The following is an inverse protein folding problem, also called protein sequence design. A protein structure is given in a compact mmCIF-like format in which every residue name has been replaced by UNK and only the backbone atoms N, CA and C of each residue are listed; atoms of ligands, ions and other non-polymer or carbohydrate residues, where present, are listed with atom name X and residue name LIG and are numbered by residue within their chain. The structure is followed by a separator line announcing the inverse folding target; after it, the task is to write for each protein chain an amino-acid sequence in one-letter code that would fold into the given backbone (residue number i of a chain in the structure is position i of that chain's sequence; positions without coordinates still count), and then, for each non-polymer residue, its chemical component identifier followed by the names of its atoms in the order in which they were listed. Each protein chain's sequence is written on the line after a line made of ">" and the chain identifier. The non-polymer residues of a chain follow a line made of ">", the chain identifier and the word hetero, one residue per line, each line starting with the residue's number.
data_IF_477984860253
#
_entry.id   IF_477984860253
#
_cell.length_a   1.000
_cell.length_b   1.000
_cell.length_c   1.000
_cell.angle_alpha   90.00
_cell.angle_beta   90.00
_cell.angle_gamma   90.00
#
_symmetry.space_group_name_H-M   'P 1'
#
loop_
_entity.id
_entity.type
_entity.pdbx_description
1 polymer ?
#
# COMPACT_ATOMS: atom_id res chain seq x y z
N UNK A 1 -4.79 -5.62 -0.43
CA UNK A 1 -4.58 -6.62 0.41
C UNK A 1 -3.28 -6.86 0.62
N UNK A 2 -3.06 -6.75 -0.20
CA UNK A 2 -1.72 -7.22 -0.52
C UNK A 2 -0.18 -5.37 -0.57
N UNK A 3 1.05 -5.79 -0.85
CA UNK A 3 1.81 -5.08 -0.33
C UNK A 3 2.19 -4.26 -1.46
N UNK A 4 2.30 -5.75 -2.93
CA UNK A 4 2.54 -5.46 -4.09
C UNK A 4 4.20 -4.42 -4.13
N UNK A 5 4.82 -5.23 -3.25
CA UNK A 5 6.19 -4.22 -3.41
C UNK A 5 7.36 -5.82 -3.37
N UNK A 6 7.34 -6.59 -4.31
CA UNK A 6 8.04 -7.71 -4.51
C UNK A 6 8.56 -7.23 -5.50
N UNK A 7 10.11 -7.64 -5.79
CA UNK A 7 10.86 -7.46 -6.76
C UNK A 7 10.53 -8.70 -7.87
N UNK A 8 11.29 -8.79 -9.03
CA UNK A 8 11.26 -10.09 -9.73
C UNK A 8 12.46 -10.78 -9.18
N UNK A 9 13.67 -10.60 -8.33
CA UNK A 9 13.69 -11.49 -7.68
C UNK A 9 13.26 -12.07 -6.50
N UNK A 10 12.33 -11.65 -6.05
CA UNK A 10 11.87 -11.70 -4.44
C UNK A 10 10.66 -12.31 -4.91
N UNK A 11 9.46 -11.99 -5.94
CA UNK A 11 8.09 -12.33 -6.64
C UNK A 11 8.22 -14.00 -6.52
N UNK A 12 7.42 -14.89 -6.08
CA UNK A 12 7.21 -16.18 -6.60
C UNK A 12 6.57 -16.69 -7.78
N UNK A 13 5.64 -15.60 -8.11
CA UNK A 13 4.83 -15.62 -9.23
C UNK A 13 5.56 -15.08 -10.28
N UNK A 14 6.51 -14.07 -10.03
CA UNK A 14 6.91 -13.06 -10.92
C UNK A 14 5.80 -12.32 -12.12
N UNK A 15 4.56 -12.21 -11.13
CA UNK A 15 3.83 -10.61 -11.88
C UNK A 15 3.96 -10.23 -11.32
N UNK A 16 4.03 -9.04 -12.59
CA UNK A 16 4.36 -7.73 -12.43
C UNK A 16 3.28 -6.93 -11.54
N UNK A 17 2.08 -7.68 -11.35
CA UNK A 17 0.98 -6.61 -10.66
C UNK A 17 1.53 -6.30 -9.56
N UNK A 18 2.19 -7.59 -8.66
CA UNK A 18 2.55 -7.36 -7.43
C UNK A 18 3.83 -6.82 -7.13
N UNK A 19 4.35 -6.27 -8.16
CA UNK A 19 5.69 -5.12 -8.33
C UNK A 19 5.83 -3.77 -8.45
N UNK A 20 4.52 -3.07 -8.35
CA UNK A 20 4.48 -1.97 -9.09
C UNK A 20 5.09 -0.54 -7.99
N UNK A 21 5.29 -1.48 -6.46
CA UNK A 21 5.71 -0.13 -5.48
C UNK A 21 6.92 -0.50 -5.26
N UNK A 22 7.73 -2.23 -6.30
CA UNK A 22 9.10 -1.73 -6.15
C UNK A 22 9.73 -0.50 -7.28
N UNK A 23 9.30 -0.59 -8.29
CA UNK A 23 9.16 0.21 -9.27
C UNK A 23 9.11 1.69 -8.95
N UNK A 24 8.42 2.05 -8.48
CA UNK A 24 8.06 3.58 -7.97
C UNK A 24 9.30 4.01 -6.40
N UNK A 25 9.74 2.98 -5.86
CA UNK A 25 10.79 3.18 -4.81
C UNK A 25 11.82 3.69 -5.14
N UNK A 26 12.18 5.00 -4.58
CA UNK A 26 13.59 5.45 -4.42
C UNK A 26 14.13 5.26 -3.01
N UNK A 27 14.80 3.75 -3.27
CA UNK A 27 15.57 3.65 -1.84
C UNK A 27 16.78 3.95 -1.91
N UNK A 28 17.87 4.67 -1.11
CA UNK A 28 19.25 5.31 -0.83
C UNK A 28 19.97 3.99 -0.79
N UNK A 29 19.14 3.04 0.07
CA UNK A 29 20.20 1.65 0.30
C UNK A 29 20.18 0.64 -0.63
N UNK A 30 18.98 0.84 -1.43
CA UNK A 30 19.34 -0.01 -2.61
C UNK A 30 19.43 -1.33 -1.75
N UNK A 31 18.28 -1.65 -1.07
CA UNK A 31 17.88 -2.83 0.01
C UNK A 31 16.88 -3.98 -0.91
N UNK A 32 16.48 -3.50 -1.91
CA UNK A 32 15.70 -4.56 -3.08
C UNK A 32 17.09 -5.29 -3.84
N UNK A 33 18.22 -4.65 -4.20
CA UNK A 33 19.29 -4.78 -4.41
C UNK A 33 18.61 -5.39 -6.17
N UNK A 34 17.91 -4.54 -6.99
CA UNK A 34 16.89 -5.01 -8.22
C UNK A 34 17.79 -4.88 -9.25
N UNK A 35 18.28 -5.69 -9.85
CA UNK A 35 18.45 -5.65 -11.85
C UNK A 35 17.02 -5.69 -12.11
N UNK A 36 16.00 -4.32 -12.41
CA UNK A 36 14.74 -4.57 -13.33
C UNK A 36 15.46 -4.97 -14.71
N UNK A 37 14.70 -6.04 -15.93
CA UNK A 37 14.57 -6.55 -17.01
C UNK A 37 14.56 -5.00 -18.11
N UNK A 38 15.21 -5.09 -19.24
CA UNK A 38 15.16 -4.04 -20.24
C UNK A 38 14.03 -3.81 -20.10
N UNK A 39 13.18 -4.62 -20.38
CA UNK A 39 11.82 -3.97 -21.21
C UNK A 39 11.31 -3.31 -19.65
N UNK A 40 11.22 -3.19 -18.66
CA UNK A 40 10.41 -2.55 -17.74
C UNK A 40 11.61 -1.57 -17.10
N UNK A 41 12.43 -1.18 -17.62
CA UNK A 41 13.75 -0.15 -17.07
C UNK A 41 12.68 1.20 -17.20
N UNK A 42 12.05 1.32 -18.08
CA UNK A 42 11.07 2.70 -18.10
C UNK A 42 10.10 2.74 -17.46
N UNK A 43 9.46 1.84 -16.57
CA UNK A 43 8.75 1.67 -15.59
C UNK A 43 9.59 2.18 -14.19
N UNK A 44 10.55 1.99 -13.80
CA UNK A 44 11.75 2.30 -12.95
C UNK A 44 11.53 4.28 -12.86
N UNK A 45 10.89 4.62 -11.94
CA UNK A 45 11.16 6.60 -11.78
C UNK A 45 11.47 6.56 -10.79
N UNK A 46 11.66 5.98 -9.36
CA UNK A 46 12.48 6.31 -8.17
C UNK A 46 11.62 7.91 -7.47
N UNK A 47 10.48 7.69 -7.98
CA UNK A 47 9.70 9.11 -7.17
C UNK A 47 9.06 8.79 -5.87
N UNK A 48 9.39 7.90 -5.06
CA UNK A 48 8.56 7.27 -3.72
C UNK A 48 9.66 7.08 -2.82
N UNK A 49 9.85 7.95 -1.85
CA UNK A 49 10.70 7.71 -0.90
C UNK A 49 10.19 6.34 0.10
N UNK A 50 10.76 5.06 1.08
CA UNK A 50 9.89 4.61 1.62
C UNK A 50 9.20 5.35 2.66
N UNK A 51 10.06 6.49 3.16
CA UNK A 51 9.20 7.02 4.65
C UNK A 51 8.05 7.70 4.48
N UNK A 52 7.85 7.92 3.21
CA UNK A 52 6.71 8.25 2.18
C UNK A 52 5.33 7.45 1.70
N UNK A 53 5.44 6.35 2.34
CA UNK A 53 4.72 5.51 1.87
C UNK A 53 3.85 4.38 3.29
N UNK A 54 2.86 4.45 3.45
CA UNK A 54 1.80 3.53 4.70
C UNK A 54 1.13 2.81 3.73
N UNK A 55 0.73 1.12 4.45
CA UNK A 55 -0.07 0.40 4.18
C UNK A 55 -0.76 0.41 5.04
N UNK A 56 -2.37 0.21 4.22
CA UNK A 56 -3.62 0.18 5.32
C UNK A 56 -3.92 -1.13 5.14
N UNK A 57 -4.63 -2.37 5.90
CA UNK A 57 -5.46 -3.50 5.57
C UNK A 57 -4.46 -4.60 5.02
N UNK A 58 -3.44 -4.74 5.44
CA UNK A 58 -2.44 -5.81 4.92
C UNK A 58 -3.02 -7.47 5.61
N UNK A 59 -3.25 -8.33 4.68
CA UNK A 59 -3.83 -9.39 5.10
C UNK A 59 -3.03 -10.78 4.62
N UNK A 60 -3.19 -10.33 3.35
CA UNK A 60 -2.13 -11.38 2.60
C UNK A 60 -0.64 -10.79 1.66
N UNK A 61 0.40 -11.17 2.40
CA UNK A 61 1.29 -10.52 2.05
C UNK A 61 2.79 -11.85 2.25
N UNK A 62 3.25 -11.65 0.62
CA UNK A 62 4.27 -12.91 1.62
C UNK A 62 5.28 -12.36 2.51
N UNK A 63 6.11 -13.70 2.72
CA UNK A 63 7.64 -13.24 3.51
C UNK A 63 8.51 -12.65 3.84
N UNK A 64 8.43 -12.08 2.11
CA UNK A 64 9.46 -11.49 1.37
C UNK A 64 9.48 -9.88 1.27
N UNK A 65 7.89 -9.42 0.88
CA UNK A 65 7.49 -8.32 1.08
C UNK A 65 7.02 -8.01 2.29
N UNK A 66 6.92 -9.07 3.65
CA UNK A 66 7.15 -8.41 5.08
C UNK A 66 8.29 -7.71 5.04
N UNK A 67 9.37 -8.69 5.12
CA UNK A 67 10.92 -8.77 4.76
C UNK A 67 11.31 -7.08 4.75
N UNK A 68 11.02 -6.68 3.30
CA UNK A 68 11.16 -5.32 2.43
C UNK A 68 10.58 -4.30 3.14
N UNK A 69 9.04 -4.39 3.32
CA UNK A 69 8.76 -3.52 4.54
C UNK A 69 9.04 -3.08 6.12
N UNK A 70 9.78 -4.50 6.56
CA UNK A 70 9.92 -3.86 7.64
C UNK A 70 12.00 -3.51 7.55
N UNK A 71 12.74 -3.82 6.46
CA UNK A 71 14.11 -3.19 6.60
C UNK A 71 13.79 -2.06 5.66
N UNK A 72 12.78 -1.31 5.24
CA UNK A 72 12.95 -0.02 4.90
C UNK A 72 11.83 0.83 5.80
N UNK A 73 11.17 0.40 6.88
CA UNK A 73 10.88 0.84 8.06
C UNK A 73 9.38 1.40 7.53
N UNK A 74 8.91 1.15 6.46
CA UNK A 74 7.46 1.49 6.21
C UNK A 74 6.23 1.34 7.30
N UNK A 75 5.63 2.43 6.95
CA UNK A 75 4.09 2.01 8.32
C UNK A 75 3.22 1.22 7.17
N UNK A 76 3.28 0.17 7.91
CA UNK A 76 1.96 -0.99 7.96
C UNK A 76 1.48 -1.87 8.92
N UNK A 77 -0.06 -1.35 8.44
CA UNK A 77 -1.09 -1.78 9.34
C UNK A 77 -1.99 -2.88 9.01
N UNK A 78 -1.62 -4.22 9.26
CA UNK A 78 -2.80 -5.06 8.80
C UNK A 78 -3.69 -5.33 9.81
N UNK A 79 -4.88 -6.33 9.42
CA UNK A 79 -5.95 -6.13 9.77
C UNK A 79 -6.15 -6.49 11.35
N UNK A 80 -5.28 -7.30 12.20
CA UNK A 80 -5.21 -7.37 13.72
C UNK A 80 -4.97 -6.40 14.30
N UNK A 81 -3.88 -5.34 13.60
CA UNK A 81 -3.74 -4.07 14.25
C UNK A 81 -5.04 -3.11 14.10
N UNK A 82 -5.72 -3.06 13.20
CA UNK A 82 -7.11 -2.75 12.52
C UNK A 82 -7.60 -3.08 13.32
N UNK A 83 -8.67 -4.48 13.74
CA UNK A 83 -9.24 -4.41 14.51
C UNK A 83 -8.99 -4.05 16.34
N UNK A 84 -7.16 -4.15 16.52
CA UNK A 84 -7.21 -3.98 18.12
C UNK A 84 -7.17 -2.36 18.31
N UNK A 85 -6.72 -0.96 17.24
CA UNK A 85 -7.14 0.20 17.93
C UNK A 85 -8.05 0.98 16.82
N UNK A 86 -8.56 0.47 15.73
CA UNK A 86 -9.22 1.22 14.81
C UNK A 86 -8.63 1.77 13.78
N UNK A 87 -9.54 1.32 12.66
CA UNK A 87 -9.06 2.28 11.39
C UNK A 87 -8.88 3.58 11.49
N UNK A 88 -9.24 4.25 12.49
CA UNK A 88 -9.24 5.85 12.52
C UNK A 88 -7.77 6.22 13.27
N UNK A 89 -7.45 5.29 14.09
CA UNK A 89 -5.82 5.13 14.43
C UNK A 89 -5.18 5.08 14.04
N UNK A 90 -4.96 4.23 13.06
CA UNK A 90 -4.20 3.38 12.02
C UNK A 90 -4.19 4.45 10.72
N UNK A 91 -5.09 5.24 10.39
CA UNK A 91 -4.83 6.26 9.35
C UNK A 91 -4.19 7.67 9.93
N UNK A 92 -4.66 7.61 10.94
CA UNK A 92 -4.22 9.08 11.93
C UNK A 92 -2.79 9.13 12.18
N UNK A 93 -2.50 7.63 12.87
CA UNK A 93 -0.79 7.34 13.45
C UNK A 93 -0.27 7.37 11.98
N UNK A 94 -0.45 6.62 10.79
CA UNK A 94 -0.04 6.88 9.30
C UNK A 94 0.61 8.40 8.52
N UNK A 95 -0.56 8.86 8.71
CA UNK A 95 -0.53 10.41 8.19
C UNK A 95 0.39 11.43 8.98
N UNK A 96 0.09 11.30 10.49
CA UNK A 96 1.98 11.92 11.53
C UNK A 96 2.57 11.57 11.17
N UNK A 97 2.83 9.95 10.72
CA UNK A 97 4.13 9.59 10.23
C UNK A 97 4.67 10.11 9.07
N UNK A 98 3.85 10.30 8.16
CA UNK A 98 4.05 10.41 6.39
C UNK A 98 4.95 12.31 6.77
N UNK A 99 3.69 12.86 6.91
CA UNK A 99 3.87 14.04 7.00
C UNK A 99 3.34 14.95 8.40
N UNK A 100 4.11 14.91 9.39
CA UNK A 100 4.09 15.51 10.97
C UNK A 100 3.20 17.16 10.45
N UNK A 101 3.80 17.75 9.41
CA UNK A 101 2.80 19.22 9.29
C UNK A 101 1.85 19.08 8.27
N UNK A 102 1.24 18.06 7.80
CA UNK A 102 -0.17 17.77 7.24
C UNK A 102 -0.32 18.60 6.16
N UNK A 103 1.01 19.69 5.45
CA UNK A 103 1.28 20.64 4.41
C UNK A 103 1.60 19.58 2.64
N UNK A 104 2.00 18.30 2.89
CA UNK A 104 1.92 17.79 1.66
C UNK A 104 1.05 16.63 1.27
N UNK A 105 0.43 16.97 -0.16
CA UNK A 105 -0.51 16.72 -0.95
C UNK A 105 -0.39 15.13 -0.59
N UNK A 106 -1.44 14.10 -0.78
CA UNK A 106 -1.87 12.89 -0.10
C UNK A 106 -1.98 11.96 -1.67
N UNK A 107 -1.53 10.78 -2.15
CA UNK A 107 -2.35 9.93 -2.67
C UNK A 107 -2.88 8.89 -2.51
N UNK A 108 -3.93 8.17 -2.76
CA UNK A 108 -4.25 7.36 -1.84
C UNK A 108 -4.18 5.95 -3.36
N UNK A 109 -4.05 4.48 -3.35
CA UNK A 109 -4.41 3.96 -4.20
C UNK A 109 -4.61 2.84 -3.40
N UNK A 110 -6.19 2.70 -3.98
CA UNK A 110 -6.94 1.60 -2.92
C UNK A 110 -7.49 0.98 -4.04
N UNK A 111 -6.72 -0.72 -3.70
CA UNK A 111 -7.10 -1.98 -4.34
C UNK A 111 -8.70 -2.26 -3.88
N UNK A 112 -9.41 -2.66 -4.40
CA UNK A 112 -10.97 -3.15 -4.35
C UNK A 112 -10.88 -4.52 -3.56
N UNK A 113 -9.38 -5.12 -4.14
CA UNK A 113 -9.32 -6.15 -3.01
C UNK A 113 -9.32 -6.51 -1.77
N UNK A 114 -8.90 -5.07 -1.28
CA UNK A 114 -8.87 -4.53 0.51
C UNK A 114 -10.42 -4.92 0.83
N UNK A 115 -11.51 -4.61 0.33
CA UNK A 115 -12.92 -4.79 1.00
C UNK A 115 -13.29 -6.18 1.36
N UNK A 116 -14.46 -6.33 1.51
CA UNK A 116 -14.93 -7.34 1.52
C UNK A 116 -15.55 -8.06 0.48
N UNK A 117 -15.44 -9.22 -0.42
CA UNK A 117 -16.09 -10.10 -0.96
C UNK A 117 -17.57 -10.27 -0.51
N UNK A 118 -17.74 -10.38 0.56
CA UNK A 118 -19.46 -10.42 0.52
C UNK A 118 -19.97 -8.92 0.56
N UNK A 119 -19.17 -7.87 0.03
CA UNK A 119 -19.60 -6.57 -0.20
C UNK A 119 -19.38 -6.39 -1.75
N UNK A 120 -18.43 -6.62 -2.16
CA UNK A 120 -17.76 -6.74 -3.42
C UNK A 120 -17.35 -8.12 -4.08
N UNK A 121 -18.44 -8.32 -4.90
CA UNK A 121 -18.55 -10.31 -5.34
C UNK A 121 -17.13 -10.36 -6.78
N UNK A 122 -16.52 -9.36 -6.87
CA UNK A 122 -15.49 -9.41 -7.76
C UNK A 122 -14.38 -9.24 -7.55
N UNK A 123 -13.41 -9.68 -7.42
CA UNK A 123 -12.06 -9.73 -6.54
C UNK A 123 -11.39 -10.83 -6.35
N UNK A 124 -10.35 -11.87 -7.15
CA UNK A 124 -9.75 -12.83 -7.04
C UNK A 124 -9.15 -13.81 -5.54
N UNK A 125 -9.35 -13.04 -4.88
CA UNK A 125 -8.33 -13.00 -3.43
C UNK A 125 -9.17 -13.46 -2.00
N UNK A 126 -9.89 -14.43 -1.85
CA UNK A 126 -10.73 -14.37 -0.77
C UNK A 126 -10.30 -14.54 1.01
N UNK A 127 -10.77 -13.63 1.75
CA UNK A 127 -10.11 -13.85 3.14
C UNK A 127 -10.79 -12.34 4.10
N UNK A 128 -11.25 -12.51 5.44
CA UNK A 128 -11.70 -11.67 6.29
C UNK A 128 -11.34 -9.98 6.18
N UNK A 129 -12.07 -9.30 6.35
CA UNK A 129 -12.28 -7.76 5.12
C UNK A 129 -12.58 -6.32 6.26
N UNK A 130 -12.54 -5.38 5.30
CA UNK A 130 -13.17 -4.17 5.74
C UNK A 130 -14.40 -4.28 5.24
N UNK A 131 -15.22 -3.46 6.47
CA UNK A 131 -16.77 -2.76 5.82
C UNK A 131 -16.77 -1.41 5.64
N UNK A 132 -17.73 -1.04 4.36
CA UNK A 132 -18.11 0.28 3.85
C UNK A 132 -18.11 1.36 4.63
N UNK A 133 -18.68 1.52 6.17
CA UNK A 133 -18.59 2.75 6.82
C UNK A 133 -17.30 3.22 7.26
N UNK A 134 -16.62 2.78 7.22
CA UNK A 134 -15.13 2.46 7.64
C UNK A 134 -14.16 3.32 6.79
N UNK A 135 -14.46 3.02 5.40
CA UNK A 135 -13.33 3.71 4.56
C UNK A 135 -13.87 5.01 4.47
N UNK A 136 -14.92 5.02 3.95
CA UNK A 136 -15.98 6.58 3.47
C UNK A 136 -16.73 7.15 4.09
N UNK A 137 -16.37 7.41 5.83
CA UNK A 137 -16.90 8.26 6.77
C UNK A 137 -16.77 10.04 5.85
N UNK A 138 -17.16 10.19 4.51
CA UNK A 138 -17.05 11.28 3.67
C UNK A 138 -17.13 12.93 4.23
N UNK A 139 -17.08 13.26 5.24
CA UNK A 139 -17.12 14.11 6.55
C UNK A 139 -15.11 14.67 6.42
N UNK A 140 -14.72 13.36 6.28
CA UNK A 140 -13.09 13.93 7.25
C UNK A 140 -11.79 14.01 6.09
N UNK A 141 -12.01 13.25 5.27
CA UNK A 141 -10.73 12.89 4.06
C UNK A 141 -11.36 14.01 3.17
N UNK A 142 -12.45 15.06 3.21
CA UNK A 142 -12.40 16.21 2.54
C UNK A 142 -12.16 17.78 3.37
N UNK A 143 -12.13 17.00 4.40
CA UNK A 143 -11.73 18.33 5.73
C UNK A 143 -10.30 18.72 5.52
N UNK A 144 -9.16 17.80 5.16
CA UNK A 144 -7.65 17.59 4.89
C UNK A 144 -7.40 18.02 3.17
N UNK A 145 -7.85 19.20 3.43
CA UNK A 145 -7.38 19.82 1.57
C UNK A 145 -6.12 19.41 0.43
N UNK A 146 -5.55 17.90 1.26
CA UNK A 146 -4.59 17.71 0.38
C UNK A 146 -4.81 16.41 -0.35
N UNK A 147 -5.86 15.72 -0.17
CA UNK A 147 -6.24 14.51 -1.33
C UNK A 147 -5.47 14.84 -2.73
N UNK A 148 -4.65 14.42 -3.80
CA UNK A 148 -4.87 14.80 -4.92
C UNK A 148 -4.87 14.01 -6.04
N UNK A 149 -4.92 12.96 -5.70
CA UNK A 149 -5.61 11.74 -6.56
C UNK A 149 -5.84 10.46 -5.92
N UNK A 150 -7.27 9.71 -5.91
CA UNK A 150 -7.77 8.44 -5.59
C UNK A 150 -7.48 7.61 -6.92
N UNK A 151 -6.77 6.34 -6.82
CA UNK A 151 -6.59 5.44 -7.72
C UNK A 151 -7.43 4.02 -7.08
N UNK A 152 -8.20 3.62 -8.28
CA UNK A 152 -8.63 2.67 -7.25
C UNK A 152 -8.59 1.30 -8.73
N UNK A 153 -7.86 0.32 -8.26
CA UNK A 153 -7.05 -0.74 -8.73
C UNK A 153 -7.74 -2.06 -8.50
N UNK A 154 -7.84 -3.16 -9.24
CA UNK A 154 -8.52 -4.30 -9.20
C UNK A 154 -7.37 -5.31 -9.77
N UNK A 155 -7.64 -6.54 -8.88
CA UNK A 155 -6.54 -7.47 -9.52
C UNK A 155 -7.35 -8.47 -10.68
N UNK A 156 -7.18 -8.02 -11.74
CA UNK A 156 -7.18 -8.77 -12.65
C UNK A 156 -6.50 -8.94 -14.33
#
# INVERSE_FOLDING_TARGET
>A
AHTDINTFESSPSKSVHGMPVSFLLDDPRDITGEKVPSEYQWCRKNLLHPSRLAYIGIRQADSAEMETVRKLNISAFDMATIDRIGIHECITTALKKLDPSFSKPIHVSFDIDSMDPSLISCTGTPGTYMTVPNIFSKRRLNDERNIIHCGIDSQY
#
